data_IF_936724302265
#
_entry.id   IF_936724302265
#
_cell.length_a   1.000
_cell.length_b   1.000
_cell.length_c   1.000
_cell.angle_alpha   90.00
_cell.angle_beta   90.00
_cell.angle_gamma   90.00
#
_symmetry.space_group_name_H-M   'P 1'
#
loop_
_entity.id
_entity.type
_entity.pdbx_description
1 polymer ?
#
# COMPACT_ATOMS: atom_id res chain seq x y z
N UNK A 1 -30.51 10.74 13.30
CA UNK A 1 -29.68 10.72 14.61
C UNK A 1 -28.15 9.93 13.21
N UNK A 2 -27.12 9.96 13.30
CA UNK A 2 -26.25 9.48 12.69
C UNK A 2 -25.40 8.17 13.39
N UNK A 3 -24.65 7.68 12.93
CA UNK A 3 -23.65 6.59 13.33
C UNK A 3 -22.72 7.43 14.42
N UNK A 4 -21.60 8.26 13.98
CA UNK A 4 -20.63 8.92 14.55
C UNK A 4 -20.39 10.10 14.27
N UNK A 5 -20.25 11.25 15.34
CA UNK A 5 -19.95 12.20 14.85
C UNK A 5 -18.63 12.69 15.61
N UNK A 6 -17.51 13.04 14.75
CA UNK A 6 -16.02 13.77 15.30
C UNK A 6 -16.29 15.38 15.45
N UNK A 7 -15.62 15.79 16.12
CA UNK A 7 -15.82 17.35 16.50
C UNK A 7 -14.93 17.66 17.39
N UNK A 8 -14.52 18.81 17.03
CA UNK A 8 -13.48 19.96 17.52
C UNK A 8 -12.31 19.74 17.09
N UNK A 9 -11.87 18.99 16.19
CA UNK A 9 -10.78 18.79 15.51
C UNK A 9 -10.04 19.89 14.40
N UNK A 10 -8.81 19.72 14.10
CA UNK A 10 -8.46 20.49 12.85
C UNK A 10 -8.24 19.59 11.84
N UNK A 11 -9.71 19.52 11.10
CA UNK A 11 -9.80 18.58 9.53
C UNK A 11 -8.99 19.04 8.78
N UNK A 12 -8.38 17.89 8.30
CA UNK A 12 -7.45 18.46 6.67
C UNK A 12 -8.04 17.20 5.17
N UNK A 13 -9.11 17.53 4.44
CA UNK A 13 -10.03 17.29 3.94
C UNK A 13 -9.36 16.60 2.69
N UNK A 14 -7.98 16.92 2.22
CA UNK A 14 -6.83 17.00 1.49
C UNK A 14 -8.69 16.80 -0.12
N UNK A 15 -9.41 17.79 0.07
CA UNK A 15 -10.41 17.83 -1.03
C UNK A 15 -9.38 19.25 -2.28
N UNK A 16 -10.26 19.25 -3.27
CA UNK A 16 -9.47 20.11 -4.37
C UNK A 16 -9.05 21.81 -4.21
N UNK A 17 -10.22 22.20 -3.15
CA UNK A 17 -9.73 23.25 -2.66
C UNK A 17 -8.28 23.68 -1.29
N UNK A 18 -8.09 22.81 -0.68
CA UNK A 18 -7.11 22.48 -0.39
C UNK A 18 -7.71 23.17 1.16
N UNK A 19 -8.52 23.02 1.44
CA UNK A 19 -9.40 23.75 2.91
C UNK A 19 -8.38 22.72 3.90
N UNK A 20 -8.59 24.17 4.70
CA UNK A 20 -8.38 23.08 6.34
C UNK A 20 -9.25 23.80 7.44
N UNK A 21 -10.08 23.19 8.16
CA UNK A 21 -10.98 23.24 8.82
C UNK A 21 -10.52 23.32 10.58
N UNK A 22 -10.25 24.35 11.08
CA UNK A 22 -9.91 24.59 12.50
C UNK A 22 -11.35 24.59 13.16
N UNK A 23 -10.98 23.91 14.11
CA UNK A 23 -12.75 23.37 14.97
C UNK A 23 -13.63 23.08 14.11
N UNK A 24 -13.10 21.82 13.58
CA UNK A 24 -13.92 21.24 12.34
C UNK A 24 -14.39 20.09 13.05
N UNK A 25 -15.27 19.59 12.19
CA UNK A 25 -16.38 18.33 12.47
C UNK A 25 -16.73 17.61 11.20
N UNK A 26 -16.67 15.75 11.27
CA UNK A 26 -16.84 14.92 10.44
C UNK A 26 -18.27 14.29 10.25
N UNK A 27 -18.99 14.37 9.73
CA UNK A 27 -20.45 13.39 10.22
C UNK A 27 -20.52 12.14 9.41
N UNK A 28 -20.68 11.17 10.06
CA UNK A 28 -20.49 10.04 9.49
C UNK A 28 -22.03 8.96 9.96
N UNK A 29 -22.00 8.47 8.36
CA UNK A 29 -23.47 7.31 8.60
C UNK A 29 -23.58 6.09 7.61
N UNK A 30 -24.22 5.39 8.11
CA UNK A 30 -23.56 4.13 7.44
C UNK A 30 -22.77 3.85 6.42
N UNK A 31 -21.23 3.56 7.36
CA UNK A 31 -20.14 3.73 6.63
C UNK A 31 -19.35 5.21 5.67
N UNK A 32 -20.33 5.80 6.01
CA UNK A 32 -19.81 7.05 4.99
C UNK A 32 -20.19 8.48 5.72
N UNK A 33 -19.28 9.64 4.45
CA UNK A 33 -19.07 10.61 5.83
C UNK A 33 -20.42 11.32 4.73
N UNK A 34 -20.87 11.96 5.71
CA UNK A 34 -22.47 12.64 5.39
C UNK A 34 -22.34 14.26 5.32
N UNK A 35 -21.51 14.92 6.35
CA UNK A 35 -21.10 16.50 6.02
C UNK A 35 -19.84 16.35 6.92
N UNK A 36 -19.17 17.53 5.85
CA UNK A 36 -17.56 17.99 6.63
C UNK A 36 -17.89 19.89 6.97
N UNK A 37 -17.62 19.99 8.13
CA UNK A 37 -17.86 21.50 8.55
C UNK A 37 -17.60 22.08 10.10
N UNK A 38 -17.34 22.98 10.34
CA UNK A 38 -17.58 23.53 11.73
C UNK A 38 -18.10 22.71 12.77
N UNK A 39 -17.83 22.50 13.65
CA UNK A 39 -17.97 21.68 14.89
C UNK A 39 -19.30 22.54 15.51
N UNK A 40 -19.54 24.30 15.35
CA UNK A 40 -21.04 24.45 15.87
C UNK A 40 -21.99 23.80 14.91
N UNK A 41 -21.56 24.16 13.89
CA UNK A 41 -22.82 23.86 12.53
C UNK A 41 -23.37 22.57 12.92
N UNK A 42 -22.42 21.37 12.52
CA UNK A 42 -22.38 20.07 12.17
C UNK A 42 -23.05 19.37 14.14
N UNK A 43 -22.34 20.24 14.84
CA UNK A 43 -23.11 19.51 16.23
C UNK A 43 -24.78 20.09 16.71
N UNK A 44 -25.34 21.39 16.36
CA UNK A 44 -26.23 21.66 16.29
C UNK A 44 -27.68 20.77 15.10
N UNK A 45 -27.05 20.65 13.55
CA UNK A 45 -27.52 19.69 12.93
C UNK A 45 -27.70 18.24 12.89
N UNK A 46 -26.82 17.38 14.18
CA UNK A 46 -26.80 16.21 13.95
C UNK A 46 -26.60 15.50 15.43
N UNK A 47 -27.58 14.55 15.78
CA UNK A 47 -27.91 13.71 16.82
C UNK A 47 -26.79 12.46 16.36
N UNK A 48 -25.81 12.07 17.30
CA UNK A 48 -25.20 10.75 16.81
C UNK A 48 -25.21 9.71 17.98
N UNK A 49 -25.13 8.52 17.55
CA UNK A 49 -24.63 7.18 18.67
C UNK A 49 -23.63 7.45 19.25
N UNK A 50 -22.21 7.80 18.83
CA UNK A 50 -20.96 7.89 19.63
C UNK A 50 -20.21 9.30 18.69
N UNK A 51 -19.78 10.24 19.66
CA UNK A 51 -19.08 11.13 19.94
C UNK A 51 -17.65 10.55 20.02
N UNK A 52 -17.14 11.60 19.32
CA UNK A 52 -15.41 11.36 19.36
C UNK A 52 -14.81 12.75 19.33
N UNK A 53 -14.38 12.87 20.41
CA UNK A 53 -13.91 14.47 20.92
C UNK A 53 -12.08 14.40 20.04
N UNK A 54 -12.24 15.38 19.40
CA UNK A 54 -10.84 15.03 18.08
C UNK A 54 -10.48 16.37 19.22
N UNK A 55 -10.56 17.22 20.31
CA UNK A 55 -9.37 18.36 20.43
C UNK A 55 -8.05 17.91 20.34
N UNK A 56 -7.53 18.82 19.98
CA UNK A 56 -5.75 18.94 19.85
C UNK A 56 -5.53 17.82 18.88
N UNK A 57 -6.41 17.01 18.13
CA UNK A 57 -6.40 16.13 16.76
C UNK A 57 -6.63 16.93 15.37
N UNK A 58 -5.58 16.81 14.56
CA UNK A 58 -5.61 16.15 13.38
C UNK A 58 -6.59 15.34 12.53
N UNK A 59 -7.72 15.64 11.75
CA UNK A 59 -8.91 14.94 11.45
C UNK A 59 -8.33 14.81 9.63
N UNK A 60 -8.02 13.67 9.21
CA UNK A 60 -7.78 13.31 7.88
C UNK A 60 -8.24 12.05 7.28
N UNK A 61 -8.35 11.74 5.81
CA UNK A 61 -8.71 10.59 5.47
C UNK A 61 -7.58 9.74 5.68
N UNK A 62 -8.16 8.69 6.06
CA UNK A 62 -6.82 7.25 6.20
C UNK A 62 -6.01 7.14 5.44
N UNK A 63 -4.93 6.94 5.36
CA UNK A 63 -3.35 6.90 4.21
C UNK A 63 -3.96 5.48 3.69
N UNK A 64 -3.45 5.91 2.39
CA UNK A 64 -3.55 4.61 1.18
C UNK A 64 -2.01 3.80 1.04
N UNK A 65 -1.57 2.48 1.40
CA UNK A 65 -0.03 2.38 0.88
C UNK A 65 -0.84 1.20 -0.21
N UNK A 66 0.07 1.87 -1.29
CA UNK A 66 -0.23 1.12 -2.61
C UNK A 66 0.61 0.32 -3.22
N UNK A 67 1.56 -0.33 -2.21
CA UNK A 67 2.33 -0.97 -2.62
C UNK A 67 3.22 -2.50 -1.43
N UNK A 68 3.00 -3.02 -1.24
CA UNK A 68 2.97 -3.87 -0.01
C UNK A 68 3.34 -5.40 -0.46
N UNK A 69 4.43 -5.89 1.14
CA UNK A 69 4.90 -7.69 0.62
C UNK A 69 4.40 -7.96 2.24
N UNK A 70 2.64 -8.23 2.24
CA UNK A 70 2.66 -8.46 4.44
C UNK A 70 3.64 -9.67 4.70
N UNK A 71 3.61 -10.77 3.67
CA UNK A 71 4.59 -12.20 4.29
C UNK A 71 5.91 -11.68 4.58
N UNK A 72 6.47 -10.42 4.24
CA UNK A 72 7.69 -10.57 4.54
C UNK A 72 7.98 -9.59 6.28
N UNK A 73 6.80 -9.54 6.83
CA UNK A 73 6.87 -9.29 8.22
C UNK A 73 7.95 -9.97 9.44
N UNK A 74 7.83 -11.33 8.78
CA UNK A 74 8.28 -12.31 9.51
C UNK A 74 10.12 -12.20 9.41
N UNK A 75 10.54 -11.39 9.11
CA UNK A 75 11.83 -11.27 8.00
C UNK A 75 12.67 -9.56 8.59
N UNK A 76 11.54 -8.60 9.06
CA UNK A 76 12.55 -7.53 9.66
C UNK A 76 13.56 -7.77 9.81
N UNK A 77 14.99 -7.10 9.45
CA UNK A 77 15.84 -7.01 10.19
C UNK A 77 16.67 -8.47 10.23
N UNK A 78 16.15 -9.13 9.13
CA UNK A 78 17.08 -10.75 9.09
C UNK A 78 17.99 -10.46 8.17
N UNK A 79 18.48 -9.56 7.58
CA UNK A 79 19.83 -9.45 6.77
C UNK A 79 19.82 -8.43 5.60
N UNK A 80 20.19 -7.26 6.12
CA UNK A 80 20.61 -5.66 5.76
C UNK A 80 21.24 -5.68 4.87
N UNK A 81 21.83 -4.48 4.50
CA UNK A 81 22.69 -3.70 3.81
C UNK A 81 23.70 -4.59 2.53
N UNK A 82 22.79 -5.02 1.74
CA UNK A 82 22.86 -6.20 0.97
C UNK A 82 22.11 -5.24 -0.49
N UNK A 83 22.04 -5.18 -1.70
CA UNK A 83 21.56 -4.85 -3.11
C UNK A 83 20.69 -6.07 -3.26
N UNK A 84 19.98 -5.73 -4.02
CA UNK A 84 18.49 -6.13 -3.97
C UNK A 84 18.83 -7.85 -4.85
N UNK A 85 19.96 -8.30 -5.16
CA UNK A 85 19.79 -9.68 -5.96
C UNK A 85 20.48 -10.21 -4.68
N UNK A 86 21.45 -9.51 -4.58
CA UNK A 86 21.80 -10.28 -2.86
C UNK A 86 20.79 -10.76 -1.97
N UNK A 87 19.77 -9.75 -1.73
CA UNK A 87 18.59 -9.73 -0.87
C UNK A 87 17.47 -10.91 -0.94
N UNK A 88 17.84 -10.63 -2.68
CA UNK A 88 16.66 -12.17 -3.27
C UNK A 88 17.09 -12.76 -3.14
N UNK A 89 18.49 -13.62 -2.98
CA UNK A 89 18.93 -14.82 -2.59
C UNK A 89 19.26 -14.94 -1.18
N UNK A 90 19.32 -13.79 -0.50
CA UNK A 90 19.62 -14.38 1.03
C UNK A 90 18.66 -14.04 1.95
N UNK A 91 17.29 -13.13 1.31
CA UNK A 91 16.52 -13.02 2.18
C UNK A 91 14.80 -13.43 1.60
N UNK A 92 14.56 -13.23 0.40
CA UNK A 92 13.43 -13.52 -0.26
C UNK A 92 13.54 -14.69 -0.39
N UNK A 93 14.07 -15.44 -0.87
CA UNK A 93 14.13 -17.05 -1.52
C UNK A 93 14.47 -17.36 -0.42
N UNK A 94 14.96 -17.78 0.89
CA UNK A 94 14.50 -18.36 1.98
C UNK A 94 13.23 -18.40 2.61
N UNK A 95 12.57 -17.23 3.15
CA UNK A 95 11.23 -17.05 3.01
C UNK A 95 10.43 -17.67 2.10
N UNK A 96 10.54 -17.96 0.89
CA UNK A 96 10.11 -18.20 -0.14
C UNK A 96 10.00 -19.78 0.31
N UNK A 97 11.02 -20.15 -0.08
CA UNK A 97 11.02 -21.54 0.68
C UNK A 97 9.83 -22.20 1.78
N UNK A 98 10.40 -21.90 3.21
CA UNK A 98 9.64 -21.67 4.10
C UNK A 98 7.77 -21.54 3.69
N UNK A 99 7.62 -21.02 2.92
CA UNK A 99 6.00 -20.59 2.58
C UNK A 99 5.68 -21.39 1.47
N UNK A 100 6.47 -21.83 1.02
CA UNK A 100 5.76 -23.06 -0.05
C UNK A 100 5.92 -24.13 0.11
N UNK A 101 6.92 -24.49 1.15
CA UNK A 101 6.61 -25.75 2.00
C UNK A 101 5.41 -26.11 3.09
N UNK A 102 5.00 -24.84 3.78
CA UNK A 102 4.05 -24.93 4.41
C UNK A 102 2.80 -25.08 3.68
N UNK A 103 2.70 -24.43 2.64
CA UNK A 103 1.61 -23.88 1.80
C UNK A 103 1.39 -25.34 1.09
N UNK A 104 1.91 -26.23 0.35
CA UNK A 104 2.48 -27.54 0.01
C UNK A 104 1.61 -28.24 1.02
N UNK A 105 2.18 -28.64 2.44
CA UNK A 105 1.51 -29.53 3.40
C UNK A 105 0.37 -29.18 4.35
N UNK A 106 -0.35 -27.73 3.49
CA UNK A 106 -1.78 -27.57 4.29
C UNK A 106 -1.67 -26.40 5.15
N UNK A 107 -0.19 -26.14 5.70
CA UNK A 107 -0.17 -25.54 6.56
C UNK A 107 0.25 -23.83 6.38
N UNK A 108 -1.08 -22.92 6.47
CA UNK A 108 -1.03 -21.65 6.19
C UNK A 108 -0.71 -20.39 7.63
N UNK A 109 -0.52 -20.91 8.26
CA UNK A 109 -0.19 -20.80 9.47
C UNK A 109 0.80 -19.05 9.32
N UNK A 110 2.08 -19.59 8.52
CA UNK A 110 2.76 -18.72 8.18
C UNK A 110 2.55 -17.14 7.45
N UNK A 111 1.46 -17.71 6.65
CA UNK A 111 0.78 -16.48 5.81
C UNK A 111 -0.19 -15.78 6.40
N UNK A 112 -0.75 -16.49 7.25
CA UNK A 112 -1.86 -15.60 8.04
C UNK A 112 -1.39 -14.57 9.36
N UNK A 113 -0.32 -15.29 10.08
CA UNK A 113 0.33 -14.29 11.36
C UNK A 113 1.40 -13.47 10.47
N UNK A 114 2.30 -13.53 9.45
CA UNK A 114 2.64 -11.86 8.79
C UNK A 114 1.52 -11.35 8.42
N UNK A 115 0.45 -11.40 7.52
CA UNK A 115 -0.38 -10.88 7.68
C UNK A 115 -1.14 -10.02 8.72
N UNK A 116 -1.46 -10.83 9.46
CA UNK A 116 -1.96 -10.05 10.99
C UNK A 116 -1.05 -8.92 11.34
N UNK A 117 0.08 -9.55 11.35
CA UNK A 117 1.57 -7.98 11.61
C UNK A 117 1.01 -6.89 11.21
N UNK A 118 1.72 -7.36 9.96
CA UNK A 118 1.55 -6.20 8.42
C UNK A 118 0.06 -5.40 9.05
N UNK A 119 -0.94 -5.96 8.97
CA UNK A 119 -2.02 -5.26 8.61
C UNK A 119 -2.03 -4.35 10.43
N UNK A 120 -1.93 -4.87 11.61
CA UNK A 120 -1.71 -4.38 12.77
C UNK A 120 -0.93 -3.14 13.10
N UNK A 121 -0.07 -3.30 12.24
CA UNK A 121 1.27 -2.34 12.02
C UNK A 121 0.98 -1.10 11.18
N UNK A 122 0.38 -1.51 10.21
CA UNK A 122 -0.34 -0.64 8.93
C UNK A 122 -1.36 0.24 9.69
N UNK A 123 -2.24 -0.34 10.56
CA UNK A 123 -3.53 0.34 11.20
C UNK A 123 -2.90 1.19 11.91
N UNK A 124 -1.99 0.64 13.02
CA UNK A 124 -1.85 1.94 14.11
C UNK A 124 -0.56 2.97 13.43
N UNK A 125 -0.54 2.83 12.36
CA UNK A 125 0.82 3.78 11.81
C UNK A 125 -0.62 4.66 10.78
N UNK A 126 -1.66 4.25 10.75
CA UNK A 126 -2.85 5.24 9.97
C UNK A 126 -3.11 4.78 8.71
N UNK A 127 -2.72 3.56 8.38
CA UNK A 127 -3.33 3.08 7.02
C UNK A 127 -4.35 2.59 6.89
N UNK A 128 -5.68 2.86 6.25
CA UNK A 128 -6.79 2.18 6.05
C UNK A 128 -7.08 1.12 4.99
N UNK A 129 -6.26 1.52 4.11
CA UNK A 129 -6.18 0.76 2.53
C UNK A 129 -4.97 0.92 2.30
N UNK A 130 -4.79 -0.93 2.22
CA UNK A 130 -3.31 -0.83 1.36
C UNK A 130 -3.62 -1.91 0.19
N UNK A 131 -2.59 -2.25 -0.75
CA UNK A 131 -2.42 -2.88 -1.75
C UNK A 131 -1.12 -4.08 -1.52
N UNK A 132 -1.41 -5.22 -1.16
CA UNK A 132 -0.44 -6.05 -0.89
C UNK A 132 -0.29 -7.03 -2.34
N UNK A 133 0.75 -7.60 -3.04
CA UNK A 133 1.21 -8.07 -3.74
C UNK A 133 2.09 -9.48 -3.34
N UNK A 134 1.53 -10.52 -3.07
CA UNK A 134 1.93 -12.09 -2.58
C UNK A 134 1.76 -12.76 -3.91
N UNK A 135 2.22 -14.27 -4.12
CA UNK A 135 2.66 -15.34 -4.32
C UNK A 135 1.54 -16.26 -3.86
N UNK A 136 1.21 -16.93 -4.28
CA UNK A 136 0.47 -18.82 -3.46
C UNK A 136 -0.92 -17.98 -2.22
N UNK A 137 -1.58 -17.53 -2.30
CA UNK A 137 -2.12 -17.00 -0.98
C UNK A 137 -3.52 -18.12 -0.82
N UNK A 138 -3.18 -18.20 0.38
CA UNK A 138 -4.14 -18.82 1.03
C UNK A 138 -5.39 -18.27 1.53
N UNK A 139 -6.86 -18.91 0.87
CA UNK A 139 -7.77 -18.13 1.66
C UNK A 139 -7.79 -17.49 3.13
N UNK A 140 -7.17 -18.59 4.07
CA UNK A 140 -7.00 -17.93 5.30
C UNK A 140 -6.28 -16.74 5.69
N UNK A 141 -5.33 -16.36 4.91
CA UNK A 141 -5.03 -14.63 4.67
C UNK A 141 -5.79 -13.89 4.56
N UNK A 142 -7.02 -14.13 3.69
CA UNK A 142 -7.88 -12.96 3.90
C UNK A 142 -9.07 -12.83 4.83
N UNK A 143 -9.09 -13.89 5.67
CA UNK A 143 -9.11 -13.77 7.67
C UNK A 143 -8.33 -12.87 7.80
N UNK A 144 -7.50 -11.99 7.73
CA UNK A 144 -6.68 -11.39 8.58
C UNK A 144 -6.99 -10.20 8.30
N UNK A 145 -7.58 -10.07 6.53
CA UNK A 145 -7.75 -8.33 6.52
C UNK A 145 -9.40 -8.59 7.02
N UNK A 146 -10.44 -9.72 7.37
CA UNK A 146 -11.44 -9.26 7.42
C UNK A 146 -11.28 -8.86 9.25
N UNK A 147 -10.56 -9.60 10.27
CA UNK A 147 -10.57 -9.76 11.52
C UNK A 147 -9.80 -8.68 11.85
N UNK A 148 -8.94 -7.95 11.19
CA UNK A 148 -8.59 -6.72 11.46
C UNK A 148 -9.10 -5.58 11.04
N UNK A 149 -9.91 -5.98 10.32
CA UNK A 149 -10.85 -4.69 10.10
C UNK A 149 -10.42 -3.91 8.31
N UNK A 150 -9.16 -4.06 8.05
CA UNK A 150 -8.24 -3.36 6.80
C UNK A 150 -8.79 -3.69 5.48
N UNK A 151 -8.69 -2.38 4.95
CA UNK A 151 -9.34 -2.47 3.69
C UNK A 151 -8.02 -3.19 2.84
N UNK A 152 -8.14 -3.97 1.85
CA UNK A 152 -7.23 -4.49 0.98
C UNK A 152 -7.89 -4.57 -0.45
N UNK A 153 -6.19 -4.23 -1.21
CA UNK A 153 -6.40 -4.36 -2.50
C UNK A 153 -5.00 -5.34 -2.57
N UNK A 154 -5.37 -6.81 -2.90
CA UNK A 154 -4.74 -8.20 -2.78
C UNK A 154 -4.35 -8.70 -4.37
N UNK A 155 -3.53 -8.23 -4.92
CA UNK A 155 -2.32 -9.01 -6.18
C UNK A 155 -1.90 -10.43 -5.49
N UNK A 156 -2.59 -11.28 -6.30
CA UNK A 156 -1.16 -12.58 -6.95
C UNK A 156 -1.14 -12.44 -7.74
N UNK A 157 0.51 -12.49 -7.33
CA UNK A 157 1.26 -12.47 -8.95
C UNK A 157 1.40 -13.81 -8.90
N UNK A 158 1.83 -14.07 -10.73
CA UNK A 158 2.51 -14.78 -11.65
C UNK A 158 3.68 -14.67 -11.53
N UNK A 159 4.28 -15.62 -12.06
CA UNK A 159 5.76 -15.30 -12.63
C UNK A 159 6.11 -17.61 -13.18
N UNK A 160 6.40 -17.68 -14.61
CA UNK A 160 6.80 -18.24 -15.27
C UNK A 160 8.15 -18.71 -15.83
N UNK A 161 8.97 -17.23 -15.82
CA UNK A 161 10.35 -17.74 -16.31
C UNK A 161 11.74 -16.83 -15.54
N UNK A 162 12.68 -16.77 -15.38
CA UNK A 162 13.71 -16.45 -14.33
C UNK A 162 14.76 -15.89 -15.71
N UNK A 163 14.42 -14.76 -15.98
CA UNK A 163 15.78 -14.01 -16.31
C UNK A 163 16.96 -13.71 -15.87
N UNK A 164 17.05 -13.51 -14.56
CA UNK A 164 17.82 -12.79 -14.06
C UNK A 164 18.30 -13.78 -12.77
N UNK A 165 17.75 -15.57 -12.83
CA UNK A 165 18.16 -15.77 -11.81
C UNK A 165 18.13 -16.38 -10.15
N UNK A 166 16.87 -15.02 -10.28
CA UNK A 166 15.65 -14.63 -8.98
C UNK A 166 14.92 -15.50 -8.60
N UNK A 167 14.66 -16.58 -8.81
CA UNK A 167 13.35 -16.96 -8.73
C UNK A 167 13.91 -18.91 -7.93
N UNK A 168 13.16 -19.15 -7.09
CA UNK A 168 12.94 -20.61 -6.79
C UNK A 168 12.23 -21.42 -7.64
N UNK A 169 13.16 -22.62 -8.24
CA UNK A 169 12.12 -23.49 -8.77
C UNK A 169 10.92 -23.88 -8.18
N UNK A 170 11.00 -24.17 -7.22
CA UNK A 170 9.81 -24.92 -6.15
C UNK A 170 8.60 -23.92 -6.14
N UNK A 171 8.92 -22.49 -5.92
CA UNK A 171 8.05 -21.40 -6.30
C UNK A 171 7.06 -21.13 -7.83
N UNK A 172 7.95 -21.74 -9.05
CA UNK A 172 6.97 -22.19 -10.25
C UNK A 172 5.64 -23.18 -10.48
N UNK A 173 4.67 -22.86 -9.46
CA UNK A 173 3.46 -23.22 -9.64
C UNK A 173 3.46 -23.37 -11.10
N UNK A 174 2.52 -24.49 -11.63
CA UNK A 174 2.31 -24.63 -13.20
C UNK A 174 1.29 -23.59 -12.98
N UNK A 175 1.54 -22.88 -14.49
CA UNK A 175 0.60 -22.03 -14.91
C UNK A 175 -0.35 -21.96 -14.24
N UNK A 176 -0.85 -23.35 -15.14
CA UNK A 176 -2.88 -23.18 -15.35
C UNK A 176 -3.24 -23.47 -13.73
N UNK A 177 -2.80 -24.34 -12.95
CA UNK A 177 -2.49 -24.23 -10.92
C UNK A 177 -2.54 -23.05 -10.49
N UNK A 178 -1.95 -22.04 -10.85
CA UNK A 178 -1.65 -20.73 -10.17
C UNK A 178 -3.19 -19.64 -10.79
N UNK A 179 -3.12 -19.82 -12.08
CA UNK A 179 -4.60 -18.93 -12.70
C UNK A 179 -5.67 -19.91 -12.22
N UNK A 180 -5.90 -21.08 -12.02
CA UNK A 180 -7.45 -21.74 -11.42
C UNK A 180 -7.18 -21.31 -9.94
N UNK A 181 -6.02 -21.21 -8.55
CA UNK A 181 -6.39 -20.79 -7.89
C UNK A 181 -6.89 -19.49 -7.48
N UNK A 182 -6.14 -18.46 -8.68
CA UNK A 182 -6.65 -17.10 -8.41
C UNK A 182 -8.21 -17.01 -9.32
N UNK A 183 -8.84 -17.43 -9.70
CA UNK A 183 -9.74 -17.59 -10.17
C UNK A 183 -10.74 -17.91 -8.52
N UNK A 184 -10.42 -18.60 -8.34
CA UNK A 184 -11.17 -19.78 -7.45
C UNK A 184 -11.19 -18.42 -5.83
N UNK A 185 -10.30 -18.21 -6.08
CA UNK A 185 -9.93 -17.06 -4.45
C UNK A 185 -10.79 -15.56 -5.28
N UNK A 186 -10.66 -15.04 -6.45
CA UNK A 186 -11.25 -13.96 -6.85
C UNK A 186 -12.78 -13.95 -6.34
N UNK A 187 -13.19 -15.28 -7.37
CA UNK A 187 -14.93 -15.18 -7.18
C UNK A 187 -15.49 -16.14 -6.10
N UNK A 188 -14.90 -15.71 -4.57
CA UNK A 188 -14.95 -15.91 -3.48
C UNK A 188 -15.00 -14.67 -3.01
N UNK A 189 -13.89 -13.98 -3.19
CA UNK A 189 -13.72 -13.03 -2.52
C UNK A 189 -13.30 -11.74 -2.89
N UNK A 190 -13.46 -11.45 -3.89
CA UNK A 190 -13.60 -10.05 -4.79
C UNK A 190 -14.79 -9.53 -4.09
N UNK A 191 -14.75 -7.78 -3.77
CA UNK A 191 -15.97 -7.70 -3.29
C UNK A 191 -16.16 -7.77 -1.93
N UNK A 192 -15.59 -9.04 -1.42
CA UNK A 192 -15.89 -9.09 0.06
C UNK A 192 -16.37 -8.47 1.06
N UNK A 193 -16.84 -8.05 2.30
CA UNK A 193 -16.97 -7.19 3.56
C UNK A 193 -17.13 -5.65 3.29
N UNK A 194 -18.29 -6.04 2.36
CA UNK A 194 -19.21 -4.86 1.82
C UNK A 194 -17.82 -3.77 0.40
N UNK A 195 -17.25 -4.50 0.09
CA UNK A 195 -16.23 -4.13 -1.02
C UNK A 195 -15.20 -3.50 -0.21
N UNK A 196 -14.33 -4.15 1.07
CA UNK A 196 -13.45 -3.70 1.85
C UNK A 196 -12.37 -4.42 1.39
N UNK A 197 -12.58 -6.34 0.35
CA UNK A 197 -11.83 -6.86 -0.21
C UNK A 197 -11.76 -6.87 -1.06
N UNK A 198 -10.77 -6.41 -2.28
CA UNK A 198 -10.54 -6.19 -3.82
C UNK A 198 -9.60 -7.15 -4.18
N UNK A 199 -9.14 -7.74 -5.53
CA UNK A 199 -8.21 -8.45 -6.03
C UNK A 199 -8.00 -7.58 -7.68
N UNK A 200 -6.32 -7.92 -7.78
CA UNK A 200 -5.75 -7.72 -8.88
C UNK A 200 -4.90 -8.92 -9.00
N UNK A 201 -4.99 -8.76 -10.76
CA UNK A 201 -3.96 -9.54 -11.00
C UNK A 201 -2.48 -9.34 -10.62
N UNK A 202 -1.41 -9.93 -10.42
CA UNK A 202 -0.19 -10.02 -10.15
C UNK A 202 0.57 -10.12 -11.23
N UNK A 203 1.37 -9.07 -11.53
CA UNK A 203 2.38 -9.68 -12.92
C UNK A 203 3.73 -9.11 -11.97
N UNK A 204 4.57 -10.31 -11.76
CA UNK A 204 5.73 -10.19 -10.82
C UNK A 204 6.28 -9.32 -11.03
N UNK A 205 7.57 -9.38 -12.54
CA UNK A 205 7.91 -8.40 -13.42
C UNK A 205 7.90 -8.89 -14.35
N UNK A 206 8.44 -8.12 -15.33
CA UNK A 206 8.86 -8.37 -16.48
C UNK A 206 9.97 -8.91 -16.78
N UNK A 207 10.53 -9.44 -16.05
CA UNK A 207 11.80 -10.64 -15.86
C UNK A 207 11.61 -11.76 -15.96
N UNK A 208 10.34 -11.73 -15.07
CA UNK A 208 9.94 -13.43 -14.11
C UNK A 208 8.62 -13.71 -14.95
N UNK A 209 8.09 -12.99 -16.01
CA UNK A 209 6.57 -13.26 -16.44
C UNK A 209 7.32 -13.39 -18.16
N UNK A 210 6.51 -14.20 -18.61
CA UNK A 210 6.87 -14.49 -20.19
C UNK A 210 6.01 -13.84 -20.34
N UNK A 211 5.70 -13.34 -22.18
CA UNK A 211 5.09 -12.83 -22.90
C UNK A 211 3.86 -12.88 -23.20
N UNK A 212 3.96 -14.56 -23.36
CA UNK A 212 2.25 -15.46 -23.04
C UNK A 212 1.50 -14.99 -22.15
N UNK A 213 2.74 -15.23 -20.66
CA UNK A 213 1.58 -14.92 -19.47
C UNK A 213 1.46 -13.68 -19.22
N UNK A 214 1.90 -12.78 -19.51
CA UNK A 214 1.67 -11.49 -19.32
C UNK A 214 0.21 -10.87 -20.49
N UNK A 215 0.22 -11.51 -21.56
CA UNK A 215 -1.17 -11.34 -22.48
C UNK A 215 -2.27 -11.95 -22.00
N UNK A 216 -1.73 -13.46 -21.37
CA UNK A 216 -2.83 -13.99 -20.64
C UNK A 216 -3.59 -13.38 -19.75
N UNK A 217 -3.19 -13.16 -18.37
CA UNK A 217 -3.21 -11.53 -17.25
C UNK A 217 -3.65 -10.54 -17.90
N UNK A 218 -3.53 -9.42 -19.17
CA UNK A 218 -4.12 -9.39 -19.75
C UNK A 218 -5.78 -9.14 -20.52
N UNK A 219 -5.54 -10.48 -20.90
CA UNK A 219 -7.05 -10.94 -20.92
C UNK A 219 -7.99 -11.27 -20.40
N UNK A 220 -7.32 -12.43 -19.01
CA UNK A 220 -8.32 -12.19 -18.04
C UNK A 220 -8.86 -10.98 -17.27
N UNK A 221 -8.30 -9.83 -17.20
CA UNK A 221 -8.05 -8.63 -16.16
C UNK A 221 -9.27 -8.04 -17.25
N UNK A 222 -9.10 -8.08 -18.73
CA UNK A 222 -10.15 -7.16 -19.75
C UNK A 222 -11.51 -8.34 -19.22
N UNK A 223 -11.52 -9.37 -19.59
CA UNK A 223 -12.57 -10.28 -19.24
C UNK A 223 -13.84 -9.81 -17.76
N UNK A 224 -12.44 -10.16 -16.81
CA UNK A 224 -12.80 -9.91 -15.32
C UNK A 224 -12.70 -8.36 -14.65
N UNK A 225 -12.73 -7.67 -15.54
CA UNK A 225 -12.92 -6.03 -14.64
C UNK A 225 -12.14 -5.84 -13.82
N UNK A 226 -11.10 -6.96 -13.71
CA UNK A 226 -10.12 -7.32 -12.32
C UNK A 226 -8.88 -6.19 -13.06
N UNK A 227 -8.42 -5.22 -11.78
CA UNK A 227 -7.34 -4.47 -12.35
C UNK A 227 -5.99 -5.19 -12.18
N UNK A 228 -4.73 -4.66 -12.46
CA UNK A 228 -3.54 -5.50 -12.51
C UNK A 228 -2.28 -4.94 -11.85
N UNK A 229 -1.53 -5.39 -11.05
CA UNK A 229 -0.54 -4.72 -10.19
C UNK A 229 0.83 -5.58 -10.84
N UNK A 230 1.89 -4.94 -11.19
CA UNK A 230 3.32 -5.43 -11.21
C UNK A 230 4.23 -4.68 -10.89
N UNK A 231 5.70 -5.06 -10.76
CA UNK A 231 7.01 -4.54 -10.58
C UNK A 231 7.62 -4.08 -11.57
N UNK A 232 7.89 -2.45 -12.17
CA UNK A 232 8.38 -1.75 -13.59
C UNK A 232 9.81 -0.88 -13.36
N UNK A 233 10.94 -1.44 -13.54
CA UNK A 233 12.15 -0.71 -14.14
C UNK A 233 12.57 -0.45 -12.27
N UNK A 234 12.58 -1.50 -11.56
CA UNK A 234 13.29 -1.55 -10.17
C UNK A 234 14.50 -1.43 -10.39
N UNK A 235 15.17 -2.14 -11.19
CA UNK A 235 16.58 -2.15 -11.05
C UNK A 235 17.60 -1.88 -12.12
N UNK A 236 18.37 -1.05 -12.67
CA UNK A 236 19.71 -0.96 -13.70
C UNK A 236 19.89 -2.81 -14.45
N UNK A 237 19.20 -3.59 -13.64
CA UNK A 237 19.81 -5.10 -14.63
C UNK A 237 18.83 -5.46 -15.44
N UNK A 238 17.53 -4.89 -14.57
CA UNK A 238 15.85 -5.24 -15.17
C UNK A 238 15.43 -4.73 -16.62
N UNK A 239 16.25 -3.08 -16.65
CA UNK A 239 16.28 -2.76 -17.66
C UNK A 239 17.08 -3.19 -18.76
N UNK A 240 18.11 -3.27 -18.50
CA UNK A 240 19.47 -3.81 -19.43
C UNK A 240 18.77 -5.43 -20.20
N UNK A 241 18.17 -6.12 -19.39
CA UNK A 241 18.15 -7.45 -19.70
C UNK A 241 16.82 -7.84 -20.55
N UNK A 242 15.63 -6.70 -20.42
CA UNK A 242 14.75 -6.35 -21.09
C UNK A 242 15.01 -5.91 -22.19
N UNK A 243 15.75 -4.62 -22.28
CA UNK A 243 16.58 -4.10 -23.70
C UNK A 243 17.28 -5.26 -24.54
N UNK A 244 17.88 -6.16 -23.84
CA UNK A 244 19.15 -7.13 -24.39
C UNK A 244 17.91 -8.14 -25.10
N UNK A 245 16.66 -8.60 -24.57
CA UNK A 245 16.05 -9.49 -24.72
C UNK A 245 15.22 -9.56 -25.83
N UNK A 246 14.36 -8.08 -25.70
CA UNK A 246 13.24 -7.81 -26.72
C UNK A 246 13.65 -6.48 -27.84
N UNK A 247 14.92 -5.72 -27.36
CA UNK A 247 15.57 -4.58 -27.90
C UNK A 247 14.39 -3.86 -27.69
N UNK A 248 13.77 -3.41 -26.72
CA UNK A 248 12.95 -2.37 -26.66
C UNK A 248 13.29 -2.06 -24.61
N UNK A 249 12.90 -0.73 -24.48
CA UNK A 249 12.41 -0.15 -22.96
C UNK A 249 11.64 -1.50 -22.62
N UNK A 250 11.53 -1.45 -21.15
CA UNK A 250 10.50 -1.99 -20.41
C UNK A 250 9.02 -1.44 -20.64
N UNK A 251 8.68 -0.30 -20.37
CA UNK A 251 7.33 0.04 -20.81
C UNK A 251 7.02 0.29 -22.52
N UNK A 252 8.10 0.46 -23.25
CA UNK A 252 7.60 0.47 -24.69
C UNK A 252 7.40 -1.25 -25.07
N UNK A 253 8.18 -2.07 -24.47
CA UNK A 253 7.31 -3.80 -24.74
C UNK A 253 6.20 -3.70 -24.46
N UNK A 254 6.35 -3.56 -22.71
CA UNK A 254 4.66 -3.59 -22.10
C UNK A 254 3.79 -2.97 -22.51
N UNK A 255 3.74 -1.90 -23.51
CA UNK A 255 2.77 -1.22 -24.07
C UNK A 255 2.48 -1.88 -25.63
N UNK A 256 3.20 -2.80 -26.22
CA UNK A 256 3.25 -3.41 -27.69
C UNK A 256 2.33 -4.87 -27.13
N UNK A 257 3.00 -5.07 -26.20
CA UNK A 257 2.39 -6.17 -25.80
C UNK A 257 0.88 -6.44 -25.39
N UNK A 258 0.17 -4.83 -24.90
CA UNK A 258 -0.73 -4.49 -24.55
C UNK A 258 -0.96 -4.40 -22.91
N UNK A 259 0.09 -4.70 -21.96
CA UNK A 259 -0.27 -4.77 -20.61
C UNK A 259 -0.89 -3.41 -20.21
N UNK A 260 -0.26 -2.19 -20.55
CA UNK A 260 -0.39 -1.10 -19.73
C UNK A 260 -1.48 -0.20 -20.22
N UNK A 261 -2.31 0.53 -18.89
CA UNK A 261 -3.52 0.72 -19.10
C UNK A 261 -3.73 1.75 -17.75
N UNK A 262 -5.34 2.13 -18.23
CA UNK A 262 -5.57 2.76 -16.71
C UNK A 262 -5.79 2.04 -15.53
N UNK A 263 -6.05 0.81 -15.18
CA UNK A 263 -6.35 -0.32 -14.31
C UNK A 263 -4.99 -1.15 -13.70
N UNK A 264 -3.84 -0.59 -14.25
CA UNK A 264 -2.72 -1.02 -14.61
C UNK A 264 -1.93 0.08 -13.27
N UNK A 265 -1.31 -0.78 -11.83
CA UNK A 265 -0.39 -0.20 -10.81
C UNK A 265 0.88 -0.92 -11.21
N UNK A 266 2.27 -0.03 -11.51
CA UNK A 266 3.10 -0.01 -11.31
C UNK A 266 3.83 0.30 -10.14
N UNK A 267 4.50 -0.61 -9.76
CA UNK A 267 5.80 -0.60 -8.48
C UNK A 267 6.96 -0.16 -8.87
N UNK A 268 7.89 0.56 -8.23
CA UNK A 268 9.37 1.33 -8.25
C UNK A 268 9.25 2.47 -9.86
N UNK A 269 9.14 2.04 -10.68
CA UNK A 269 8.76 2.94 -11.60
C UNK A 269 10.65 3.95 -11.57
N UNK A 270 11.91 2.98 -11.38
CA UNK A 270 13.12 3.50 -10.89
C UNK A 270 13.38 4.09 -12.37
N UNK A 271 13.91 3.08 -13.06
CA UNK A 271 14.93 3.17 -14.06
C UNK A 271 14.15 3.51 -15.59
N UNK A 272 13.37 4.48 -15.84
CA UNK A 272 12.58 5.08 -16.67
C UNK A 272 13.20 6.45 -17.42
N UNK A 273 13.34 6.22 -18.75
CA UNK A 273 13.56 7.06 -19.32
C UNK A 273 12.16 8.45 -19.90
N UNK A 274 12.46 9.48 -20.51
CA UNK A 274 11.52 10.29 -20.28
C UNK A 274 10.47 9.92 -21.65
N UNK A 275 10.76 9.03 -22.31
CA UNK A 275 9.94 8.56 -23.52
C UNK A 275 9.47 7.25 -22.60
N UNK A 276 9.51 6.86 -21.47
CA UNK A 276 8.58 5.78 -21.20
C UNK A 276 7.74 6.27 -20.03
N UNK A 277 7.96 7.53 -19.47
CA UNK A 277 7.43 8.22 -18.51
C UNK A 277 5.73 9.13 -19.53
N UNK A 278 6.21 9.83 -20.63
CA UNK A 278 4.62 9.69 -21.50
C UNK A 278 4.14 8.43 -21.61
N UNK A 279 5.10 7.21 -21.73
CA UNK A 279 4.04 5.97 -22.38
C UNK A 279 3.21 5.92 -20.67
N UNK A 280 3.87 5.73 -19.85
CA UNK A 280 2.99 5.76 -18.58
C UNK A 280 1.53 6.86 -18.73
N UNK A 281 1.93 7.67 -18.79
CA UNK A 281 1.08 9.19 -19.12
C UNK A 281 -0.21 8.97 -20.12
N UNK A 282 0.33 8.08 -21.11
CA UNK A 282 -0.51 7.93 -22.70
C UNK A 282 -1.57 7.07 -22.52
N UNK A 283 -1.21 5.87 -21.44
CA UNK A 283 -1.64 4.76 -21.16
C UNK A 283 -2.61 4.77 -20.27
N UNK A 284 -1.98 6.30 -19.50
CA UNK A 284 -2.72 6.33 -17.74
C UNK A 284 -2.55 5.40 -16.85
N UNK A 285 -1.20 4.75 -17.23
CA UNK A 285 -0.37 3.53 -16.00
C UNK A 285 -0.41 4.44 -14.27
N UNK A 286 -0.66 4.22 -13.67
CA UNK A 286 -0.09 4.77 -12.12
C UNK A 286 0.96 3.96 -11.60
N UNK A 287 1.58 5.28 -11.23
CA UNK A 287 3.05 4.58 -10.16
C UNK A 287 2.76 4.70 -9.00
N UNK A 288 3.15 3.77 -7.97
CA UNK A 288 3.49 3.11 -6.77
C UNK A 288 4.74 3.40 -6.62
N UNK A 289 5.33 4.84 -5.81
CA UNK A 289 6.80 4.84 -5.27
C UNK A 289 7.00 4.50 -3.96
N UNK A 290 7.71 3.77 -3.84
CA UNK A 290 8.46 3.48 -2.74
C UNK A 290 9.87 3.56 -2.24
N UNK A 291 9.85 5.07 -1.88
CA UNK A 291 11.04 5.83 -1.16
C UNK A 291 11.64 4.85 -0.73
N UNK A 292 11.83 4.33 0.44
CA UNK A 292 12.68 3.72 1.18
C UNK A 292 13.42 2.59 1.52
N UNK A 293 12.57 1.29 0.26
CA UNK A 293 12.99 0.20 -0.18
C UNK A 293 13.74 0.35 -1.56
N UNK A 294 13.66 1.54 -2.17
CA UNK A 294 14.48 2.08 -3.00
C UNK A 294 15.91 2.16 -2.91
N UNK A 295 16.29 3.30 -1.91
CA UNK A 295 16.75 3.76 -1.10
C UNK A 295 17.94 2.44 -0.22
N UNK A 296 16.89 1.72 0.34
CA UNK A 296 17.35 1.01 1.09
C UNK A 296 18.12 -0.67 0.64
N UNK A 297 18.09 -1.06 -0.62
CA UNK A 297 18.33 -2.03 -1.47
C UNK A 297 19.47 -1.49 -2.77
N UNK A 298 19.58 0.31 -2.87
CA UNK A 298 19.98 1.05 -3.49
C UNK A 298 19.96 0.73 -4.75
N UNK A 299 18.69 0.37 -5.18
CA UNK A 299 18.12 0.26 -6.49
C UNK A 299 17.99 1.57 -7.46
N UNK A 300 17.91 2.75 -6.83
CA UNK A 300 18.18 4.21 -7.24
C UNK A 300 16.74 5.24 -6.87
N UNK A 301 16.56 6.59 -7.34
CA UNK A 301 16.02 7.30 -6.80
C UNK A 301 15.05 7.49 -8.79
N UNK A 302 13.58 6.92 -8.12
CA UNK A 302 12.38 7.38 -9.38
C UNK A 302 12.77 8.69 -9.65
N UNK A 303 12.27 8.97 -10.85
CA UNK A 303 11.71 10.05 -11.36
C UNK A 303 10.68 10.77 -11.08
N UNK A 304 9.99 10.82 -9.84
CA UNK A 304 8.49 10.94 -9.59
C UNK A 304 8.52 12.89 -9.87
N UNK A 305 9.48 13.74 -9.82
CA UNK A 305 9.13 14.77 -10.13
C UNK A 305 8.38 15.01 -11.50
N UNK A 306 9.69 14.77 -12.27
CA UNK A 306 9.27 14.05 -13.53
C UNK A 306 7.65 14.14 -13.90
N UNK A 307 7.42 12.65 -13.45
CA UNK A 307 6.35 12.14 -13.83
C UNK A 307 5.01 12.95 -13.40
N UNK A 308 5.31 13.42 -12.15
CA UNK A 308 4.40 14.49 -11.89
C UNK A 308 4.37 15.65 -12.21
N UNK A 309 5.40 15.59 -13.23
CA UNK A 309 4.93 17.13 -14.27
C UNK A 309 4.30 17.01 -15.38
N UNK A 310 4.35 15.37 -15.87
CA UNK A 310 4.24 15.04 -17.27
C UNK A 310 2.51 14.33 -16.74
N UNK A 311 1.80 14.44 -15.55
CA UNK A 311 1.02 14.16 -15.11
C UNK A 311 0.30 12.88 -15.03
N UNK A 312 1.51 12.14 -14.82
CA UNK A 312 1.83 10.84 -14.36
C UNK A 312 1.13 10.74 -13.23
N UNK A 313 -0.45 9.65 -12.77
CA UNK A 313 -0.83 9.63 -11.19
C UNK A 313 0.39 8.59 -10.58
N UNK A 314 1.17 9.54 -9.66
CA UNK A 314 1.97 8.76 -8.56
C UNK A 314 1.22 8.88 -7.28
N UNK A 315 1.36 7.76 -6.60
CA UNK A 315 1.19 7.33 -5.59
C UNK A 315 2.21 6.84 -4.55
N UNK A 316 2.03 6.77 -3.36
CA UNK A 316 2.89 6.25 -2.09
C UNK A 316 2.91 4.85 -1.46
N UNK A 317 4.13 4.00 -1.12
CA UNK A 317 3.87 2.66 -0.66
C UNK A 317 5.03 2.59 0.03
N UNK A 318 5.40 1.81 1.02
CA UNK A 318 6.03 1.07 1.40
C UNK A 318 6.92 0.25 1.29
N UNK A 319 6.54 -0.50 0.38
CA UNK A 319 6.98 -1.81 -0.08
C UNK A 319 7.13 -2.78 1.29
N UNK A 320 7.57 -3.91 1.38
CA UNK A 320 8.01 -5.15 2.04
C UNK A 320 8.60 -4.99 3.54
N UNK A 321 8.36 -4.96 4.77
CA UNK A 321 9.06 -4.85 5.88
C UNK A 321 10.56 -5.42 5.83
N UNK A 322 10.59 -6.61 5.03
CA UNK A 322 12.07 -7.17 4.86
C UNK A 322 13.07 -6.03 4.02
N UNK A 323 12.10 -5.03 2.83
CA UNK A 323 13.59 -4.09 2.38
C UNK A 323 12.94 -2.84 2.59
N UNK A 324 11.94 -2.36 3.67
CA UNK A 324 11.34 -1.20 3.98
C UNK A 324 11.73 -1.21 6.17
N UNK A 325 11.79 -2.50 6.25
CA UNK A 325 11.82 -2.63 8.13
C UNK A 325 9.94 -2.12 8.70
N UNK A 326 9.39 -1.20 8.23
CA UNK A 326 8.04 -1.12 8.62
C UNK A 326 6.95 -1.14 7.85
N UNK A 327 5.52 -0.36 8.24
CA UNK A 327 4.64 0.21 7.23
C UNK A 327 3.95 1.31 7.43
N UNK A 328 5.01 2.07 7.70
CA UNK A 328 4.48 3.69 8.25
C UNK A 328 4.20 4.45 7.45
N UNK A 329 3.60 4.38 7.15
CA UNK A 329 3.13 5.49 5.83
C UNK A 329 3.58 7.35 6.13
N UNK A 330 3.62 7.63 7.40
CA UNK A 330 4.60 9.01 7.34
C UNK A 330 5.60 9.45 7.84
N UNK A 331 6.49 8.19 7.91
CA UNK A 331 7.99 7.25 7.39
C UNK A 331 8.06 7.96 6.11
N UNK A 332 7.36 7.02 5.18
CA UNK A 332 7.06 7.18 3.83
C UNK A 332 7.05 8.15 3.17
N UNK A 333 5.84 9.54 3.82
CA UNK A 333 6.05 10.84 2.83
C UNK A 333 7.17 11.41 3.60
N UNK A 334 7.58 11.82 4.54
CA UNK A 334 9.11 12.52 4.73
C UNK A 334 10.26 12.16 3.79
N UNK A 335 10.40 10.64 3.89
CA UNK A 335 11.59 10.67 3.29
C UNK A 335 11.14 10.75 1.65
N UNK A 336 10.38 10.31 1.03
CA UNK A 336 9.59 11.03 -0.38
C UNK A 336 10.33 12.43 -0.55
N UNK A 337 9.37 13.31 -0.13
CA UNK A 337 9.72 14.80 0.43
C UNK A 337 11.12 15.21 0.17
N UNK A 338 11.90 14.33 1.21
CA UNK A 338 13.44 14.90 1.56
C UNK A 338 14.54 14.48 0.30
N UNK A 339 14.08 13.15 0.03
CA UNK A 339 14.48 12.24 -0.73
C UNK A 339 14.66 13.42 -2.23
N UNK A 340 13.19 13.47 -2.69
CA UNK A 340 13.47 14.21 -4.45
C UNK A 340 13.92 15.63 -4.40
N UNK A 341 13.79 16.21 -3.06
CA UNK A 341 14.44 17.61 -2.78
C UNK A 341 16.05 17.82 -3.33
N UNK A 342 16.54 16.64 -2.42
CA UNK A 342 18.12 16.18 -2.72
C UNK A 342 18.52 15.96 -4.28
N UNK A 343 17.53 14.95 -4.65
CA UNK A 343 18.23 14.55 -5.74
C UNK A 343 17.61 15.26 -6.88
N UNK A 344 16.56 16.51 -6.82
CA UNK A 344 16.58 17.81 -7.77
C UNK A 344 17.67 19.33 -7.40
N UNK A 345 18.56 19.28 -6.32
CA UNK A 345 19.00 20.10 -5.79
C UNK A 345 18.32 21.30 -5.83
N UNK A 346 16.54 20.73 -5.40
CA UNK A 346 15.86 22.04 -5.58
C UNK A 346 14.51 21.68 -4.03
N UNK A 347 14.96 22.80 -3.28
CA UNK A 347 13.97 22.93 -2.05
C UNK A 347 12.54 22.46 -2.21
N UNK A 348 11.81 23.48 -3.19
CA UNK A 348 11.18 23.29 -3.75
C UNK A 348 10.07 22.51 -4.23
N UNK A 349 10.26 21.34 -4.89
CA UNK A 349 10.09 20.42 -5.32
C UNK A 349 8.87 19.26 -4.60
N UNK A 350 8.36 19.11 -4.45
CA UNK A 350 7.12 17.75 -4.05
C UNK A 350 6.96 18.64 -2.91
N UNK A 351 6.25 19.56 -2.68
CA UNK A 351 5.58 19.78 -1.26
C UNK A 351 5.07 18.69 -0.03
N UNK A 352 5.06 19.28 0.89
CA UNK A 352 3.96 18.80 2.05
C UNK A 352 2.83 17.88 1.57
N UNK A 353 1.98 18.92 0.75
CA UNK A 353 0.83 18.60 0.17
C UNK A 353 0.73 18.17 -0.93
N UNK A 354 1.76 17.86 -1.83
CA UNK A 354 1.57 17.03 -2.77
C UNK A 354 1.99 15.20 -2.67
N UNK A 355 2.70 15.33 -1.54
CA UNK A 355 3.62 14.61 -0.78
C UNK A 355 1.60 13.52 0.08
N UNK A 356 1.33 14.40 0.96
CA UNK A 356 0.10 14.17 1.65
C UNK A 356 -0.78 13.60 0.48
N UNK A 357 -1.10 13.93 -0.68
CA UNK A 357 -2.13 13.50 -1.73
C UNK A 357 -1.94 12.31 -2.10
N UNK A 358 -0.16 12.33 -2.48
CA UNK A 358 0.46 11.06 -2.79
C UNK A 358 -0.18 9.73 -1.65
N UNK A 359 0.01 9.90 -0.89
CA UNK A 359 -0.52 8.95 0.64
C UNK A 359 -2.21 8.52 0.67
N UNK A 360 -2.80 9.49 -0.12
CA UNK A 360 -4.26 9.80 0.05
C UNK A 360 -4.87 9.90 -1.14
N UNK A 361 -5.31 10.53 -1.74
CA UNK A 361 -6.15 10.59 -2.93
C UNK A 361 -5.76 10.27 -4.47
N UNK A 362 -4.59 10.53 -4.40
CA UNK A 362 -3.22 9.68 -5.24
C UNK A 362 -3.55 8.35 -5.35
N UNK A 363 -3.71 7.56 -3.97
CA UNK A 363 -3.10 6.28 -3.82
C UNK A 363 -4.73 5.76 -3.76
N UNK A 364 -5.77 6.57 -3.41
CA UNK A 364 -7.27 6.05 -4.14
C UNK A 364 -7.59 5.81 -5.83
N UNK A 365 -6.76 7.23 -6.36
CA UNK A 365 -6.69 6.64 -7.91
C UNK A 365 -5.79 5.85 -8.28
N UNK A 366 -4.82 5.93 -7.61
CA UNK A 366 -3.87 4.39 -8.38
C UNK A 366 -4.39 3.19 -7.76
N UNK A 367 -5.58 3.04 -6.88
CA UNK A 367 -6.48 1.90 -6.43
C UNK A 367 -7.91 2.03 -7.53
N UNK A 368 -7.92 2.69 -8.35
CA UNK A 368 -9.70 3.11 -9.01
C UNK A 368 -10.70 3.45 -7.87
N UNK A 369 -10.04 3.97 -6.59
CA UNK A 369 -11.48 4.52 -4.93
C UNK A 369 -11.70 5.46 -5.11
N UNK A 370 -11.19 6.54 -5.97
CA UNK A 370 -11.36 7.95 -5.62
C UNK A 370 -12.53 8.73 -5.47
N UNK A 371 -13.32 7.96 -6.12
CA UNK A 371 -15.21 8.31 -6.18
C UNK A 371 -15.02 7.36 -4.22
N UNK A 372 -14.67 6.87 -3.71
CA UNK A 372 -14.81 6.54 -2.36
C UNK A 372 -14.09 6.63 -1.21
N UNK A 373 -12.50 7.36 -1.61
CA UNK A 373 -11.93 7.35 -0.60
C UNK A 373 -10.48 8.35 -1.27
N UNK A 374 -9.79 8.79 0.15
CA UNK A 374 -8.40 9.41 -0.22
C UNK A 374 -9.11 11.21 0.00
N UNK A 375 -10.17 11.64 0.57
CA UNK A 375 -10.32 12.65 0.83
C UNK A 375 -11.66 12.63 1.98
N UNK A 376 -11.83 13.40 2.58
CA UNK A 376 -13.47 13.43 3.17
C UNK A 376 -13.98 14.65 2.67
N UNK A 377 -14.88 13.77 1.72
CA UNK A 377 -15.76 14.69 1.43
C UNK A 377 -17.14 13.56 1.24
N UNK A 378 -18.49 14.52 1.16
CA UNK A 378 -19.77 13.67 1.61
C UNK A 378 -19.94 12.60 0.71
N UNK A 379 -20.52 11.59 0.55
CA UNK A 379 -20.61 10.44 0.15
C UNK A 379 -19.57 9.16 -0.12
N UNK A 380 -18.72 9.76 0.55
CA UNK A 380 -17.36 8.63 0.64
C UNK A 380 -17.37 8.15 1.40
N UNK A 381 -16.54 6.98 1.12
CA UNK A 381 -16.49 5.70 2.47
C UNK A 381 -15.96 6.54 3.74
N UNK A 382 -16.21 6.13 5.10
CA UNK A 382 -15.16 6.89 6.06
C UNK A 382 -14.21 5.91 6.67
N UNK A 383 -13.40 5.96 5.73
CA UNK A 383 -11.83 5.88 6.00
C UNK A 383 -10.95 7.06 6.83
N UNK A 384 -10.98 7.18 7.88
CA UNK A 384 -10.58 8.18 8.58
C UNK A 384 -9.37 8.11 9.80
N UNK A 385 -8.39 9.12 9.68
CA UNK A 385 -7.32 8.70 11.07
C UNK A 385 -7.70 9.78 11.94
N UNK A 386 -7.10 10.16 12.78
CA UNK A 386 -7.38 11.18 14.16
C UNK A 386 -5.63 10.94 14.45
N UNK A 387 -4.50 12.09 14.05
CA UNK A 387 -3.71 12.30 14.65
C UNK A 387 -3.39 13.32 15.73
N UNK A 388 -2.76 12.68 17.29
CA UNK A 388 -2.68 13.54 18.36
C UNK A 388 -1.57 14.65 18.02
N UNK A 389 -1.82 15.23 18.68
CA UNK A 389 -1.03 17.28 18.20
C UNK A 389 -0.13 17.04 19.66
N UNK A 390 -0.46 16.99 20.58
CA UNK A 390 -0.01 17.12 21.58
C UNK A 390 1.69 16.92 21.90
N UNK A 391 2.05 16.13 21.33
CA UNK A 391 3.38 15.54 21.48
C UNK A 391 4.43 16.99 21.23
N UNK A 392 5.58 16.87 21.84
CA UNK A 392 6.53 17.99 22.16
C UNK A 392 7.32 18.29 20.39
N UNK A 393 7.28 17.51 19.31
CA UNK A 393 7.77 17.45 18.08
C UNK A 393 6.83 18.15 16.82
N UNK A 394 5.71 18.02 17.51
CA UNK A 394 4.85 18.93 16.74
C UNK A 394 4.61 19.83 16.76
N UNK A 395 5.09 20.61 18.09
CA UNK A 395 4.78 21.98 18.38
C UNK A 395 5.91 22.64 18.45
N UNK A 396 5.42 24.19 17.91
CA UNK A 396 4.59 24.46 18.13
C UNK A 396 4.10 24.19 16.06
N UNK A 397 2.62 24.59 16.34
CA UNK A 397 2.11 23.98 14.98
C UNK A 397 2.08 25.24 14.13
N UNK A 398 2.50 25.70 12.96
CA UNK A 398 2.44 26.74 11.81
C UNK A 398 1.59 26.63 11.05
N UNK A 399 1.97 25.32 10.23
CA UNK A 399 1.66 24.96 9.17
C UNK A 399 1.06 23.35 9.19
N UNK A 400 -0.35 23.27 9.37
CA UNK A 400 -0.91 21.66 9.73
C UNK A 400 -0.17 20.46 8.67
N UNK A 401 -0.11 20.67 7.27
CA UNK A 401 0.18 20.04 6.73
C UNK A 401 2.09 19.69 6.91
N UNK A 402 2.31 20.94 7.07
CA UNK A 402 3.53 20.35 6.80
C UNK A 402 4.35 19.38 8.33
N UNK A 403 3.64 20.18 9.27
CA UNK A 403 3.73 19.29 10.97
C UNK A 403 3.28 17.47 10.22
N UNK A 404 2.10 17.39 9.61
CA UNK A 404 2.21 16.02 9.36
C UNK A 404 3.10 15.06 8.53
N UNK A 405 3.51 16.13 7.57
CA UNK A 405 4.63 15.45 6.83
C UNK A 405 5.64 15.23 7.17
N UNK A 406 6.72 15.99 7.74
CA UNK A 406 8.33 16.13 8.21
C UNK A 406 7.96 16.08 9.81
N UNK A 407 7.13 15.93 10.60
CA UNK A 407 7.29 16.15 12.15
C UNK A 407 6.35 14.71 12.93
N UNK A 408 5.31 14.37 12.47
CA UNK A 408 4.73 13.35 12.79
C UNK A 408 4.97 12.23 12.43
N UNK A 409 4.77 11.10 13.47
CA UNK A 409 5.00 9.92 13.07
C UNK A 409 3.98 8.42 12.87
N UNK A 410 4.01 7.31 12.96
CA UNK A 410 2.70 6.67 12.90
C UNK A 410 2.09 6.47 14.33
N UNK A 411 3.46 6.57 15.28
CA UNK A 411 3.06 6.93 16.43
C UNK A 411 1.77 7.49 17.27
N UNK A 412 2.10 8.68 16.49
CA UNK A 412 0.95 9.88 16.93
C UNK A 412 -0.50 9.52 16.08
N UNK A 413 -0.54 8.35 15.05
CA UNK A 413 -1.98 7.99 15.16
C UNK A 413 -2.79 7.53 16.39
N UNK A 414 -4.22 8.26 17.00
CA UNK A 414 -4.40 7.77 18.05
C UNK A 414 -6.09 7.12 17.89
N UNK A 415 -6.25 7.46 16.98
CA UNK A 415 -8.05 6.59 16.58
C UNK A 415 -8.01 6.29 14.88
N UNK A 416 -8.24 4.97 14.49
CA UNK A 416 -8.40 4.89 12.78
C UNK A 416 -9.60 4.23 12.86
N UNK A 417 -10.52 4.92 11.58
CA UNK A 417 -11.71 4.47 11.11
C UNK A 417 -11.90 4.35 9.96
N UNK A 418 -12.84 2.88 9.78
CA UNK A 418 -12.34 2.49 8.18
C UNK A 418 -13.78 1.91 8.15
N UNK A 419 -14.24 2.32 6.75
CA UNK A 419 -15.53 1.42 6.51
C UNK A 419 -17.01 1.93 7.95
N UNK A 420 -16.83 3.29 8.39
CA UNK A 420 -17.25 3.81 9.21
C UNK A 420 -17.31 3.08 10.58
N UNK A 421 -16.15 1.88 10.79
CA UNK A 421 -16.39 1.05 11.94
C UNK A 421 -15.11 1.85 12.77
N UNK A 422 -15.05 2.26 13.71
CA UNK A 422 -13.76 2.20 14.74
C UNK A 422 -13.09 1.07 14.74
N UNK A 423 -11.69 0.79 14.20
CA UNK A 423 -10.79 -0.21 14.25
C UNK A 423 -9.97 -0.18 15.91
N UNK A 424 -9.36 1.32 15.49
CA UNK A 424 -8.22 1.56 16.41
C UNK A 424 -8.97 2.55 17.16
N UNK A 425 -9.01 2.87 18.89
CA UNK A 425 -9.16 4.08 20.01
C UNK A 425 -8.31 4.12 20.59
N UNK A 426 -7.49 5.15 20.72
CA UNK A 426 -6.29 5.28 21.85
C UNK A 426 -5.31 4.80 21.65
N UNK A 427 -5.25 4.35 20.12
CA UNK A 427 -3.77 3.35 20.18
C UNK A 427 -4.29 1.80 20.62
N UNK A 428 -5.30 1.27 20.81
CA UNK A 428 -5.79 0.18 21.27
C UNK A 428 -6.19 -0.58 19.71
N UNK A 429 -6.16 -1.43 19.46
CA UNK A 429 -7.03 -2.29 18.39
C UNK A 429 -8.53 -3.08 19.45
N UNK A 430 -9.63 -2.33 18.58
CA UNK A 430 -11.17 -2.80 19.12
C UNK A 430 -11.25 -4.37 18.31
N UNK A 431 -10.91 -4.65 17.09
CA UNK A 431 -10.96 -5.46 16.33
C UNK A 431 -10.52 -6.78 17.06
N UNK A 432 -9.52 -7.09 17.34
CA UNK A 432 -8.58 -8.10 17.68
C UNK A 432 -7.74 -7.87 19.34
N UNK A 433 -7.25 -9.04 19.89
CA UNK A 433 -6.46 -8.86 20.94
C UNK A 433 -5.31 -8.84 20.51
N UNK A 434 -4.86 -7.43 20.11
CA UNK A 434 -3.88 -6.96 19.71
C UNK A 434 -2.40 -7.88 20.58
N UNK A 435 -2.22 -7.82 21.63
CA UNK A 435 -0.80 -8.14 22.06
C UNK A 435 -1.09 -10.05 22.12
N UNK A 436 -2.40 -10.65 22.32
CA UNK A 436 -1.51 -12.10 22.09
C UNK A 436 -1.75 -12.18 20.73
N UNK A 437 -2.08 -11.28 19.91
CA UNK A 437 -1.78 -11.95 18.44
C UNK A 437 -0.43 -11.60 17.32
N UNK A 438 -0.13 -10.29 18.29
CA UNK A 438 1.49 -10.48 18.18
C UNK A 438 2.55 -11.36 18.89
N UNK A 439 2.00 -11.91 20.34
CA UNK A 439 2.54 -13.27 20.89
C UNK A 439 2.72 -14.52 19.72
N UNK A 440 1.65 -14.22 19.75
CA UNK A 440 1.56 -16.06 18.58
C UNK A 440 2.01 -15.87 17.44
N UNK A 441 2.18 -14.70 16.95
CA UNK A 441 2.79 -14.71 15.46
C UNK A 441 4.33 -14.46 15.52
N UNK A 442 4.77 -14.01 16.77
CA UNK A 442 6.36 -13.93 17.12
C UNK A 442 7.04 -15.30 17.32
N UNK A 443 6.02 -16.07 18.46
CA UNK A 443 6.53 -17.48 18.89
C UNK A 443 6.26 -18.21 17.56
N UNK A 444 5.29 -18.10 16.26
CA UNK A 444 5.09 -18.78 15.10
C UNK A 444 6.27 -18.66 14.17
N UNK A 445 6.87 -17.78 14.07
CA UNK A 445 7.62 -17.02 13.22
C UNK A 445 8.73 -17.39 13.58
N UNK A 446 9.47 -17.22 14.56
CA UNK A 446 10.73 -18.26 15.30
C UNK A 446 10.83 -19.58 14.97
N UNK A 447 9.90 -19.98 15.74
CA UNK A 447 9.92 -21.50 15.57
C UNK A 447 9.97 -22.00 14.20
N UNK A 448 9.12 -21.13 13.50
CA UNK A 448 9.10 -21.56 12.02
C UNK A 448 10.53 -21.74 11.15
N UNK A 449 10.86 -20.24 11.33
CA UNK A 449 12.03 -19.93 10.82
C UNK A 449 13.22 -20.76 11.37
N UNK A 450 13.75 -21.44 12.30
CA UNK A 450 14.24 -21.79 12.97
C UNK A 450 14.44 -23.43 12.30
N UNK A 451 13.13 -24.22 12.17
CA UNK A 451 13.09 -25.22 11.96
C UNK A 451 13.28 -25.35 10.56
N UNK A 452 13.32 -24.18 9.45
CA UNK A 452 13.72 -24.34 8.36
C UNK A 452 15.63 -24.04 7.88
N UNK A 453 16.10 -23.85 9.17
CA UNK A 453 17.43 -23.46 9.58
C UNK A 453 17.74 -21.81 9.26
N UNK A 454 17.03 -21.11 9.37
CA UNK A 454 17.18 -19.69 9.13
C UNK A 454 16.98 -19.10 10.70
N UNK A 455 18.33 -18.91 10.87
CA UNK A 455 18.64 -18.37 12.46
C UNK A 455 19.10 -16.91 12.10
#
# INVERSE_FOLDING_TARGET
MIDILIKNGTVVPVNKERSIIKNGAVAIDDGKIVDVGPTVDLAEKYSADKIIDANHKAVLPGLINTHAHLLQNFIKGFRDDVPLLEWVERVSIPRIIVVVKDYLAGNFGVQYHATMLGCIEAIKSGTTCLANMEWATHPDVLNAYKETGIRADHALYFADQDLLGAMVPESRLAHDQTLKLANQIISKWHNAENGRIKFRYGVCSPTTCSESLIREVRELANKTKIAIHCHLGETRLERDCIQEKYGKSQAEWLREIGLLGPDVLAAHCIWLSDREIKILKETETKVSHNPESNMKLASGIAPIVKMLKEGVTVALASDGCASNDNMDMFEAMRTAALLHKVANLDASVLSAYDVLKMATINGARALGLENQLGSLEPGKKADIILVDLTGVHLRPIHDIVNNLVYCAWGSDVNTVIIDGKVVMENRTMLTINEQETVDKAEEFGITRFKQAGLE
#
